data_IF_543872594349
#
_entry.id   IF_543872594349
#
_cell.length_a   1.000
_cell.length_b   1.000
_cell.length_c   1.000
_cell.angle_alpha   90.00
_cell.angle_beta   90.00
_cell.angle_gamma   90.00
#
_symmetry.space_group_name_H-M   'P 1'
#
loop_
_entity.id
_entity.type
_entity.pdbx_description
1 polymer ?
#
# COMPACT_ATOMS: atom_id res chain seq x y z
N UNK A 1 18.69 -19.26 8.28
CA UNK A 1 18.82 -17.76 8.09
C UNK A 1 17.91 -17.35 9.18
N UNK A 2 18.01 -16.24 10.25
CA UNK A 2 17.39 -16.19 10.97
C UNK A 2 16.17 -15.26 10.40
N UNK A 3 14.79 -15.57 10.74
CA UNK A 3 13.85 -14.59 9.81
C UNK A 3 13.27 -14.24 11.65
N UNK A 4 13.30 -12.39 11.55
CA UNK A 4 12.40 -11.68 13.13
C UNK A 4 10.96 -12.45 12.88
N UNK A 5 10.73 -12.35 14.17
CA UNK A 5 9.20 -12.75 14.39
C UNK A 5 8.11 -11.92 14.14
N UNK A 6 8.84 -10.83 13.87
CA UNK A 6 7.37 -9.32 13.15
C UNK A 6 7.41 -10.15 11.82
N UNK A 7 8.38 -11.06 10.83
CA UNK A 7 8.09 -11.08 9.43
C UNK A 7 7.31 -12.69 9.53
N UNK A 8 8.08 -13.41 10.45
CA UNK A 8 7.39 -14.68 10.46
C UNK A 8 5.94 -14.95 10.46
N UNK A 9 5.09 -14.22 11.71
CA UNK A 9 3.84 -14.19 12.23
C UNK A 9 3.53 -12.55 11.47
N UNK A 10 3.75 -12.31 10.86
CA UNK A 10 3.08 -11.01 9.77
C UNK A 10 1.58 -11.14 9.28
N UNK A 11 0.87 -11.02 9.68
CA UNK A 11 -0.65 -11.59 8.91
C UNK A 11 -0.66 -11.38 7.47
N UNK A 12 -1.37 -12.66 6.83
CA UNK A 12 -1.21 -12.59 5.41
C UNK A 12 -2.30 -12.53 5.30
N UNK A 13 -3.65 -12.65 5.76
CA UNK A 13 -5.18 -11.98 5.68
C UNK A 13 -5.37 -11.20 6.64
N UNK A 14 -6.62 -10.32 6.24
CA UNK A 14 -7.37 -9.28 7.04
C UNK A 14 -8.20 -9.76 8.02
N UNK A 15 -8.38 -11.21 8.15
CA UNK A 15 -8.44 -11.86 9.33
C UNK A 15 -7.58 -12.24 10.59
N UNK A 16 -6.30 -12.22 10.06
CA UNK A 16 -5.49 -12.24 11.42
C UNK A 16 -4.94 -10.95 12.01
N UNK A 17 -5.37 -10.32 10.74
CA UNK A 17 -4.95 -8.57 11.58
C UNK A 17 -6.34 -8.01 12.77
N UNK A 18 -4.84 -8.36 14.38
CA UNK A 18 -6.13 -7.67 15.27
C UNK A 18 -6.10 -6.67 16.13
N UNK A 19 -7.60 -6.11 16.56
CA UNK A 19 -8.12 -4.99 16.48
C UNK A 19 -8.53 -4.39 14.85
N UNK A 20 -9.11 -2.80 15.51
CA UNK A 20 -9.46 -1.56 14.15
C UNK A 20 -10.43 -2.39 13.26
N UNK A 21 -11.40 -2.99 13.50
CA UNK A 21 -12.37 -3.52 12.79
C UNK A 21 -12.61 -2.96 11.95
N UNK A 22 -13.19 -1.40 12.29
CA UNK A 22 -14.22 -0.05 11.50
C UNK A 22 -12.77 0.29 10.65
N UNK A 23 -11.91 0.77 10.79
CA UNK A 23 -10.55 1.05 9.75
C UNK A 23 -10.62 -0.24 8.87
N UNK A 24 -10.26 -1.32 9.29
CA UNK A 24 -10.16 -2.59 8.03
C UNK A 24 -11.67 -2.76 7.23
N UNK A 25 -12.29 -2.70 7.66
CA UNK A 25 -13.61 -2.88 7.28
C UNK A 25 -13.99 -1.59 5.75
N UNK A 26 -13.39 -0.76 6.29
CA UNK A 26 -13.50 0.73 5.03
C UNK A 26 -12.23 0.77 4.12
N UNK A 27 -11.23 0.00 4.69
CA UNK A 27 -9.91 -0.11 3.52
C UNK A 27 -10.36 -1.86 2.41
N UNK A 28 -10.87 -2.19 3.20
CA UNK A 28 -11.33 -3.47 2.15
C UNK A 28 -12.83 -2.98 1.38
N UNK A 29 -13.54 -1.97 2.06
CA UNK A 29 -15.54 -2.01 1.23
C UNK A 29 -14.19 -1.02 0.01
N UNK A 30 -13.15 -0.13 0.33
CA UNK A 30 -12.58 0.55 -0.91
C UNK A 30 -12.04 -0.21 -1.75
N UNK A 31 -11.39 -1.26 -1.62
CA UNK A 31 -10.81 -2.25 -2.58
C UNK A 31 -11.40 -2.96 -3.15
N UNK A 32 -12.83 -3.41 -2.60
CA UNK A 32 -13.88 -3.90 -3.38
C UNK A 32 -14.73 -3.18 -4.03
N UNK A 33 -14.97 -2.20 -3.67
CA UNK A 33 -15.16 -0.91 -4.93
C UNK A 33 -14.50 -0.49 -6.33
N UNK A 34 -13.56 -0.15 -5.95
CA UNK A 34 -12.29 -0.36 -6.98
C UNK A 34 -12.18 -1.21 -7.86
N UNK A 35 -12.54 -2.44 -7.50
CA UNK A 35 -13.01 -3.56 -8.70
C UNK A 35 -13.78 -3.72 -9.26
N UNK A 36 -15.17 -3.37 -8.13
CA UNK A 36 -16.50 -3.76 -8.87
C UNK A 36 -16.75 -2.48 -9.87
N UNK A 37 -16.35 -1.17 -9.94
CA UNK A 37 -17.07 0.04 -10.54
C UNK A 37 -16.02 0.43 -11.39
N UNK A 38 -14.69 -0.53 -11.80
CA UNK A 38 -14.07 0.00 -12.29
C UNK A 38 -13.00 1.39 -12.09
N UNK A 39 -14.01 2.03 -11.36
CA UNK A 39 -12.97 3.25 -10.72
C UNK A 39 -11.67 3.43 -9.93
N UNK A 40 -10.97 4.45 -10.30
CA UNK A 40 -9.99 4.96 -9.42
C UNK A 40 -10.24 5.21 -8.16
N UNK A 41 -10.74 5.04 -6.80
CA UNK A 41 -11.57 6.10 -5.91
C UNK A 41 -10.21 6.44 -5.33
N UNK A 42 -10.45 7.49 -4.05
CA UNK A 42 -9.27 8.35 -3.65
C UNK A 42 -8.72 7.09 -2.97
N UNK A 43 -7.31 7.31 -2.82
CA UNK A 43 -6.25 6.38 -1.88
C UNK A 43 -6.52 6.61 -0.65
N UNK A 44 -6.59 5.20 0.19
CA UNK A 44 -6.86 5.55 1.47
C UNK A 44 -5.39 5.66 2.37
N UNK A 45 -5.09 6.78 2.75
CA UNK A 45 -4.47 7.21 4.07
C UNK A 45 -4.28 5.98 5.18
N UNK A 46 -3.31 5.37 5.52
CA UNK A 46 -3.84 4.70 6.94
C UNK A 46 -2.57 5.22 7.83
N UNK A 47 -2.99 5.97 9.11
CA UNK A 47 -2.20 6.78 9.61
C UNK A 47 -2.13 5.86 10.80
N UNK A 48 -1.35 6.30 11.99
CA UNK A 48 -1.53 5.56 13.89
C UNK A 48 0.34 5.97 14.43
N UNK A 49 -0.17 5.15 15.65
CA UNK A 49 1.47 4.97 16.07
C UNK A 49 2.00 3.87 14.97
N UNK A 50 3.48 3.71 15.63
CA UNK A 50 4.36 2.98 15.08
C UNK A 50 4.11 1.30 15.44
N UNK A 51 3.67 0.60 14.91
CA UNK A 51 3.78 -0.77 15.40
C UNK A 51 2.12 -1.25 15.83
N UNK A 52 1.21 -0.92 14.94
CA UNK A 52 -0.12 -0.33 15.21
C UNK A 52 -0.47 -1.38 13.98
N UNK A 53 0.36 -1.40 13.18
CA UNK A 53 0.10 -3.18 11.76
C UNK A 53 -0.18 -2.66 10.22
N UNK A 54 -0.53 -1.05 10.64
CA UNK A 54 -0.90 0.09 9.13
C UNK A 54 -0.03 -0.96 7.84
N UNK A 55 1.36 -0.92 7.99
CA UNK A 55 1.76 -1.76 6.49
C UNK A 55 0.95 -3.32 6.75
N UNK A 56 1.28 -4.25 7.49
CA UNK A 56 0.47 -4.88 7.57
C UNK A 56 -0.81 -5.35 7.17
N UNK A 57 -1.55 -4.73 7.29
CA UNK A 57 -3.01 -4.54 7.25
C UNK A 57 -2.92 -4.61 5.22
N UNK A 58 -2.10 -3.40 4.79
CA UNK A 58 -2.19 -3.33 3.24
C UNK A 58 -1.70 -4.33 2.97
N UNK A 59 -0.23 -5.10 3.08
CA UNK A 59 0.19 -6.43 2.30
C UNK A 59 -1.12 -7.39 2.41
N UNK A 60 -1.45 -7.72 3.80
CA UNK A 60 -2.84 -8.31 4.01
C UNK A 60 -3.47 -8.25 2.99
N UNK A 61 -4.37 -7.23 2.66
CA UNK A 61 -5.47 -6.26 1.99
C UNK A 61 -5.10 -7.02 0.27
N UNK A 62 -3.63 -6.89 -0.10
CA UNK A 62 -3.20 -7.00 -1.33
C UNK A 62 -3.10 -8.49 -1.49
N UNK A 63 -3.08 -9.61 -0.46
CA UNK A 63 -2.55 -10.79 -0.52
C UNK A 63 -4.42 -11.26 -0.41
N UNK A 64 -5.13 -11.01 0.19
CA UNK A 64 -6.70 -11.43 0.20
C UNK A 64 -7.13 -10.89 -1.14
N UNK A 65 -6.81 -9.82 -1.69
CA UNK A 65 -7.27 -9.27 -3.02
C UNK A 65 -6.84 -10.03 -4.03
N UNK A 66 -5.96 -10.84 -4.29
CA UNK A 66 -4.96 -11.52 -5.09
C UNK A 66 -4.13 -10.40 -5.94
N UNK A 67 -3.61 -9.48 -5.38
CA UNK A 67 -2.98 -7.93 -5.65
C UNK A 67 -1.53 -8.05 -5.75
N UNK A 68 -1.05 -7.70 -6.91
CA UNK A 68 0.45 -7.74 -6.42
C UNK A 68 0.77 -6.45 -6.33
N UNK A 69 1.92 -6.37 -5.03
CA UNK A 69 2.64 -5.15 -4.34
C UNK A 69 3.76 -4.50 -5.07
N UNK A 70 3.70 -3.49 -5.40
CA UNK A 70 4.87 -2.11 -5.87
C UNK A 70 4.91 -1.60 -4.38
N UNK A 71 5.67 -1.49 -3.43
CA UNK A 71 6.00 -1.07 -1.95
C UNK A 71 7.13 -0.41 -2.30
N UNK A 72 7.35 1.19 -1.90
CA UNK A 72 8.48 1.72 -2.08
C UNK A 72 7.91 2.81 -0.61
N UNK A 73 9.23 2.50 0.44
CA UNK A 73 9.55 2.80 1.49
C UNK A 73 10.04 4.35 1.52
N UNK A 74 9.38 5.38 1.39
CA UNK A 74 9.09 6.48 1.34
C UNK A 74 10.56 7.27 2.41
N UNK A 75 11.13 6.94 3.07
CA UNK A 75 12.24 7.27 4.23
C UNK A 75 13.65 6.83 3.45
N UNK A 76 13.58 5.72 2.54
CA UNK A 76 14.59 5.47 2.24
C UNK A 76 14.73 6.29 0.61
N UNK A 77 13.49 6.62 -0.13
CA UNK A 77 13.63 6.90 -1.62
C UNK A 77 12.40 7.89 -1.36
N UNK A 78 12.68 9.44 -0.78
CA UNK A 78 12.38 10.47 -0.66
C UNK A 78 11.93 11.39 -2.25
N UNK A 79 12.45 11.63 -3.01
CA UNK A 79 13.01 12.52 -4.36
C UNK A 79 11.65 12.33 -4.77
N UNK A 80 11.65 13.38 -5.79
CA UNK A 80 10.78 13.35 -6.55
C UNK A 80 10.85 11.97 -8.19
N UNK A 81 12.06 12.44 -8.34
CA UNK A 81 12.28 11.20 -9.27
C UNK A 81 11.95 9.72 -8.83
N UNK A 82 12.42 9.57 -7.46
CA UNK A 82 12.34 8.14 -7.61
C UNK A 82 10.64 7.56 -7.29
N UNK A 83 9.82 8.58 -7.22
CA UNK A 83 8.32 8.82 -7.11
C UNK A 83 7.57 8.64 -8.53
N UNK A 84 8.55 9.40 -9.11
CA UNK A 84 8.10 9.00 -10.93
C UNK A 84 7.84 7.97 -10.85
N UNK A 85 9.28 7.25 -10.42
CA UNK A 85 9.90 5.79 -11.48
C UNK A 85 8.79 4.70 -10.82
N UNK A 86 8.72 5.15 -9.51
CA UNK A 86 8.16 4.32 -9.17
C UNK A 86 6.34 4.25 -9.50
N UNK A 87 5.55 5.20 -10.05
CA UNK A 87 4.31 5.62 -10.01
C UNK A 87 4.86 4.97 -11.97
N UNK A 88 5.84 4.81 -12.37
CA UNK A 88 5.92 4.25 -14.00
C UNK A 88 5.90 3.03 -13.88
N UNK A 89 6.21 2.14 -12.83
CA UNK A 89 6.52 1.05 -12.62
C UNK A 89 4.84 0.38 -12.80
N UNK A 90 3.87 1.45 -11.97
CA UNK A 90 2.43 0.91 -12.27
C UNK A 90 1.89 1.06 -13.42
N UNK A 91 2.23 1.79 -14.05
CA UNK A 91 1.79 1.33 -15.99
C UNK A 91 2.58 -0.02 -16.77
N UNK A 92 3.46 -0.15 -16.53
CA UNK A 92 3.87 -1.53 -16.86
C UNK A 92 2.64 -2.69 -16.45
N UNK A 93 2.91 -3.67 -17.59
CA UNK A 93 1.54 -4.94 -17.14
C UNK A 93 2.71 -5.86 -16.05
N UNK A 94 1.45 -6.36 -15.57
CA UNK A 94 1.68 -7.50 -14.33
C UNK A 94 2.17 -8.68 -15.46
N UNK A 95 2.97 -9.73 -15.29
CA UNK A 95 3.60 -10.86 -15.62
C UNK A 95 2.44 -11.72 -15.36
N UNK A 96 1.71 -11.77 -14.45
CA UNK A 96 0.70 -12.61 -13.65
C UNK A 96 -1.13 -12.06 -14.28
N UNK A 97 -0.85 -10.72 -15.02
CA UNK A 97 -2.31 -10.17 -15.44
C UNK A 97 -3.18 -10.06 -13.77
N UNK A 98 -2.22 -9.79 -12.91
CA UNK A 98 -2.86 -9.27 -11.50
C UNK A 98 -2.89 -7.77 -11.09
N UNK A 99 -3.92 -7.05 -10.46
CA UNK A 99 -4.38 -5.96 -10.20
C UNK A 99 -2.82 -5.71 -9.31
N UNK A 100 -2.22 -4.38 -9.39
CA UNK A 100 -1.29 -3.92 -8.70
C UNK A 100 -1.90 -3.03 -7.54
N UNK A 101 -1.38 -3.33 -6.20
CA UNK A 101 -1.42 -2.16 -5.26
C UNK A 101 -0.43 -1.67 -4.84
N UNK A 102 -0.16 -0.16 -5.25
CA UNK A 102 0.93 0.75 -4.95
C UNK A 102 1.06 1.52 -3.60
N UNK A 103 2.06 0.80 -3.22
CA UNK A 103 1.84 0.75 -1.26
C UNK A 103 3.42 2.11 -1.42
N UNK A 104 3.05 3.38 -1.20
CA UNK A 104 3.74 4.16 -0.54
C UNK A 104 3.60 3.97 0.75
N UNK A 105 4.93 3.41 1.97
CA UNK A 105 5.03 3.44 3.14
C UNK A 105 5.68 4.68 3.76
N UNK A 106 5.26 5.35 4.88
CA UNK A 106 6.21 6.31 5.49
C UNK A 106 6.06 7.39 4.89
N UNK A 107 4.86 7.89 4.28
CA UNK A 107 5.31 9.05 3.35
C UNK A 107 4.62 10.07 3.72
N UNK A 108 4.44 10.32 4.97
CA UNK A 108 5.19 11.74 6.19
C UNK A 108 6.80 11.78 6.06
N UNK A 109 7.34 10.90 5.95
CA UNK A 109 9.00 11.10 5.72
C UNK A 109 9.48 11.87 4.62
N UNK A 110 8.24 12.32 3.35
CA UNK A 110 9.00 12.60 2.12
C UNK A 110 9.29 14.10 1.92
N UNK A 111 10.01 14.46 0.88
CA UNK A 111 10.61 15.50 0.59
C UNK A 111 9.71 16.54 -0.04
N UNK A 112 9.38 17.65 0.21
CA UNK A 112 8.75 18.74 -0.70
C UNK A 112 8.80 18.21 -1.55
N UNK A 113 9.72 17.91 -2.92
CA UNK A 113 9.42 17.40 -3.99
C UNK A 113 8.97 16.39 -4.22
N UNK A 114 8.88 15.33 -3.57
CA UNK A 114 8.35 14.00 -3.23
C UNK A 114 6.83 14.18 -3.07
N UNK A 115 6.12 14.93 -2.11
CA UNK A 115 4.85 15.79 -1.92
C UNK A 115 4.03 15.75 -3.62
N UNK A 116 4.81 16.21 -3.85
CA UNK A 116 4.44 17.10 -5.22
C UNK A 116 4.46 16.03 -6.21
N UNK A 117 5.32 14.91 -6.00
CA UNK A 117 5.33 13.46 -7.20
C UNK A 117 3.54 12.64 -6.55
N UNK A 118 3.66 12.45 -5.60
CA UNK A 118 2.48 11.65 -4.75
C UNK A 118 1.06 12.49 -5.57
N UNK A 119 0.67 13.53 -5.12
CA UNK A 119 -0.35 14.62 -5.89
C UNK A 119 -0.42 14.24 -7.40
N UNK A 120 0.81 14.36 -8.31
CA UNK A 120 0.87 13.90 -9.64
C UNK A 120 0.17 12.35 -9.77
N UNK A 121 0.50 11.14 -8.71
CA UNK A 121 0.65 10.31 -9.02
C UNK A 121 -0.83 9.82 -8.59
N UNK A 122 -1.86 10.57 -8.23
CA UNK A 122 -3.09 10.29 -7.18
C UNK A 122 -3.93 10.82 -8.89
N UNK A 123 -3.66 11.83 -9.22
CA UNK A 123 -4.67 12.59 -10.30
C UNK A 123 -4.44 11.23 -11.38
#
# INVERSE_FOLDING_TARGET
MFEPWTEKYRPRSMKEVVGQPGAFSQVLDWAKTSVRDRVKPPAPGLYGPHGSGKTSAALALASEMGWEVLELNASDERTYEAIKRFGAGATMGSLMGRRKLLLLDEADNLERGGHRAVVELLE
#
